data_IF_290955811961
#
_entry.id   IF_290955811961
#
_cell.length_a   1.000
_cell.length_b   1.000
_cell.length_c   1.000
_cell.angle_alpha   90.00
_cell.angle_beta   90.00
_cell.angle_gamma   90.00
#
_symmetry.space_group_name_H-M   'P 1'
#
loop_
_entity.id
_entity.type
_entity.pdbx_description
1 polymer ?
#
# COMPACT_ATOMS: atom_id res chain seq x y z
N UNK A 1 -14.21 22.65 -41.68
CA UNK A 1 -13.17 22.66 -40.54
C UNK A 1 -12.48 21.33 -40.20
N UNK A 2 -11.44 21.00 -40.24
CA UNK A 2 -11.24 19.56 -39.89
C UNK A 2 -10.56 19.87 -38.78
N UNK A 3 -10.68 18.84 -37.91
CA UNK A 3 -10.83 19.06 -36.44
C UNK A 3 -9.33 18.94 -36.18
N UNK A 4 -8.16 19.67 -35.48
CA UNK A 4 -6.57 19.17 -35.35
C UNK A 4 -6.20 17.77 -35.29
N UNK A 5 -6.93 16.89 -34.48
CA UNK A 5 -7.25 15.63 -34.34
C UNK A 5 -6.78 14.78 -35.47
N UNK A 6 -7.60 15.10 -36.77
CA UNK A 6 -7.50 14.29 -38.22
C UNK A 6 -6.60 14.80 -38.60
N UNK A 7 -5.82 16.02 -38.61
CA UNK A 7 -4.87 16.64 -39.66
C UNK A 7 -3.41 16.03 -38.63
N UNK A 8 -3.42 15.88 -37.36
CA UNK A 8 -2.10 15.25 -36.60
C UNK A 8 -2.13 13.78 -36.56
N UNK A 9 -3.38 12.88 -36.97
CA UNK A 9 -3.39 11.76 -36.68
C UNK A 9 -3.08 11.19 -35.32
N UNK A 10 -3.59 12.22 -33.93
CA UNK A 10 -3.08 11.58 -32.81
C UNK A 10 -4.70 11.09 -31.99
N UNK A 11 -4.76 9.98 -31.59
CA UNK A 11 -6.07 9.44 -30.81
C UNK A 11 -5.88 10.34 -29.66
N UNK A 12 -7.27 10.36 -29.68
CA UNK A 12 -7.70 11.05 -28.36
C UNK A 12 -7.74 10.43 -27.43
N UNK A 13 -7.47 11.10 -25.97
CA UNK A 13 -7.02 10.17 -25.11
C UNK A 13 -8.14 9.82 -24.21
N UNK A 14 -9.37 11.30 -24.58
CA UNK A 14 -10.71 10.57 -23.83
C UNK A 14 -12.05 9.33 -24.73
N UNK A 15 -11.31 8.79 -25.76
CA UNK A 15 -12.10 8.10 -26.31
C UNK A 15 -11.60 6.66 -25.97
N UNK A 16 -10.03 6.99 -24.97
CA UNK A 16 -10.09 5.05 -25.02
C UNK A 16 -10.65 5.19 -23.52
N UNK A 17 -11.57 3.51 -23.95
CA UNK A 17 -12.25 2.97 -23.24
C UNK A 17 -11.17 2.15 -21.90
N UNK A 18 -10.78 3.35 -20.87
CA UNK A 18 -10.15 3.02 -19.63
C UNK A 18 -10.86 1.63 -18.97
N UNK A 19 -10.82 0.55 -18.71
CA UNK A 19 -11.21 -0.52 -18.23
C UNK A 19 -11.82 -0.12 -16.69
N UNK A 20 -13.35 0.03 -16.37
CA UNK A 20 -13.59 0.37 -14.97
C UNK A 20 -12.88 -0.48 -13.92
N UNK A 21 -11.76 -0.20 -13.69
CA UNK A 21 -10.76 -0.50 -12.49
C UNK A 21 -11.98 -0.51 -11.50
N UNK A 22 -11.95 -1.94 -11.03
CA UNK A 22 -13.41 -2.40 -9.40
C UNK A 22 -12.44 -1.40 -8.32
N UNK A 23 -11.44 -0.67 -8.55
CA UNK A 23 -10.36 0.22 -7.67
C UNK A 23 -10.69 1.44 -7.28
N UNK A 24 -10.51 2.09 -5.88
CA UNK A 24 -11.44 3.24 -5.40
C UNK A 24 -9.94 4.00 -5.59
N UNK A 25 -10.25 5.62 -6.11
CA UNK A 25 -9.06 6.51 -6.06
C UNK A 25 -8.59 6.57 -4.96
N UNK A 26 -7.42 6.11 -4.19
CA UNK A 26 -6.67 6.44 -3.53
C UNK A 26 -5.68 8.11 -3.36
N UNK A 27 -6.31 8.85 -4.09
CA UNK A 27 -5.32 9.95 -3.98
C UNK A 27 -5.73 11.18 -3.34
N UNK A 28 -6.97 11.12 -2.74
CA UNK A 28 -7.14 11.96 -1.20
C UNK A 28 -6.80 11.49 0.05
N UNK A 29 -6.55 10.06 0.05
CA UNK A 29 -6.04 9.43 0.87
C UNK A 29 -4.48 9.72 0.79
N UNK A 30 -3.62 9.75 -0.10
CA UNK A 30 -2.40 9.88 -0.17
C UNK A 30 -2.13 11.18 -0.04
N UNK A 31 -2.71 12.22 -0.14
CA UNK A 31 -2.55 13.59 -0.50
C UNK A 31 -2.78 13.89 1.39
N UNK A 32 -3.57 13.37 2.60
CA UNK A 32 -3.93 13.28 3.47
C UNK A 32 -2.84 13.16 4.36
N UNK A 33 -2.31 11.36 4.10
CA UNK A 33 -1.16 11.04 4.21
C UNK A 33 0.29 12.33 4.28
N UNK A 34 0.46 12.30 3.14
CA UNK A 34 1.81 13.47 3.12
C UNK A 34 1.16 14.82 3.63
N UNK A 35 0.53 15.05 4.45
CA UNK A 35 0.03 16.23 5.70
C UNK A 35 1.08 15.63 6.79
N UNK A 36 0.53 14.36 7.01
CA UNK A 36 0.39 13.87 8.58
C UNK A 36 1.72 13.34 8.58
N UNK A 37 2.72 12.49 7.27
CA UNK A 37 4.05 12.36 7.74
C UNK A 37 4.56 13.44 7.48
N UNK A 38 5.65 13.57 8.40
CA UNK A 38 6.49 14.39 8.36
C UNK A 38 7.75 14.78 7.28
N UNK A 39 7.45 15.34 6.17
CA UNK A 39 8.72 15.95 5.42
C UNK A 39 10.25 16.14 6.65
N UNK A 40 11.21 16.00 5.34
CA UNK A 40 12.56 16.25 6.30
C UNK A 40 12.93 17.78 6.48
N UNK A 41 11.85 18.66 5.79
CA UNK A 41 11.50 19.84 6.18
C UNK A 41 10.81 21.24 7.53
N UNK A 42 10.37 19.91 7.94
CA UNK A 42 9.44 19.83 8.83
C UNK A 42 9.94 20.32 10.24
N UNK A 43 9.36 20.91 11.07
CA UNK A 43 9.75 21.10 12.32
C UNK A 43 9.90 19.83 13.36
N UNK A 44 11.17 19.78 13.91
CA UNK A 44 11.92 17.85 14.29
C UNK A 44 10.75 18.00 15.97
N UNK A 45 10.08 18.57 16.11
CA UNK A 45 8.49 18.13 17.35
C UNK A 45 6.94 18.30 16.86
N UNK A 46 6.76 18.85 15.65
CA UNK A 46 5.41 18.96 15.62
C UNK A 46 4.47 17.54 15.21
N UNK A 47 4.15 17.40 16.52
CA UNK A 47 3.08 16.24 16.06
C UNK A 47 2.19 16.17 15.54
N UNK A 48 1.12 15.65 14.39
CA UNK A 48 0.38 15.81 13.59
C UNK A 48 -0.95 15.55 14.98
N UNK A 49 -2.15 16.89 13.83
CA UNK A 49 -3.47 16.48 14.87
C UNK A 49 -4.01 15.30 15.26
N UNK A 50 -4.33 14.56 16.45
CA UNK A 50 -4.99 13.63 16.11
C UNK A 50 -6.11 13.40 15.46
N UNK A 51 -7.00 14.18 15.01
CA UNK A 51 -8.01 14.34 13.78
C UNK A 51 -7.68 14.17 12.19
N UNK A 52 -6.45 14.40 12.08
CA UNK A 52 -6.01 14.37 10.40
C UNK A 52 -5.49 13.04 10.91
N UNK A 53 -5.09 12.28 11.41
CA UNK A 53 -4.68 10.72 11.67
C UNK A 53 -6.30 9.80 11.86
N UNK A 54 -6.96 10.28 12.20
CA UNK A 54 -8.40 10.06 12.68
C UNK A 54 -8.81 9.43 11.25
N UNK A 55 -8.90 10.78 10.37
CA UNK A 55 -9.49 10.98 8.68
C UNK A 55 -8.48 10.23 7.87
N UNK A 56 -7.40 9.95 7.68
CA UNK A 56 -6.38 8.80 7.46
C UNK A 56 -7.12 7.38 7.44
N UNK A 57 -7.29 7.12 8.48
CA UNK A 57 -7.88 5.83 8.88
C UNK A 57 -9.22 5.97 8.38
N UNK A 58 -9.90 6.49 8.23
CA UNK A 58 -11.54 6.89 7.85
C UNK A 58 -11.55 6.76 6.56
N UNK A 59 -10.74 7.31 5.70
CA UNK A 59 -10.49 7.48 4.27
C UNK A 59 -10.13 6.07 3.50
N UNK A 60 -9.36 5.32 4.65
CA UNK A 60 -8.83 4.21 3.87
C UNK A 60 -9.77 3.06 4.10
N UNK A 61 -10.69 3.18 5.60
CA UNK A 61 -11.43 2.05 5.89
C UNK A 61 -12.71 2.22 4.80
N UNK A 62 -13.01 3.46 4.53
CA UNK A 62 -13.98 3.94 3.33
C UNK A 62 -13.52 3.48 1.98
N UNK A 63 -12.29 3.23 1.35
CA UNK A 63 -12.06 3.04 0.38
C UNK A 63 -11.90 1.30 0.20
N UNK A 64 -11.75 1.07 1.21
CA UNK A 64 -11.49 -0.82 1.52
C UNK A 64 -13.02 -1.58 1.75
N UNK A 65 -14.11 -0.70 2.38
CA UNK A 65 -15.57 -0.91 2.33
C UNK A 65 -16.45 -0.88 0.86
N UNK A 66 -15.65 0.53 -0.46
CA UNK A 66 -16.03 0.09 -1.55
C UNK A 66 -15.56 -1.50 -2.20
N UNK A 67 -14.33 -1.66 -2.21
CA UNK A 67 -13.72 -3.04 -2.56
C UNK A 67 -14.33 -3.99 -2.37
N UNK A 68 -15.03 -4.51 -0.81
CA UNK A 68 -15.56 -5.10 -0.36
C UNK A 68 -17.17 -5.04 -0.97
N UNK A 69 -18.01 -4.11 -1.22
CA UNK A 69 -19.07 -4.14 -2.09
C UNK A 69 -19.05 -4.43 -3.35
N UNK A 70 -17.99 -4.05 -4.11
CA UNK A 70 -17.70 -4.61 -5.49
C UNK A 70 -17.62 -5.84 -5.80
N UNK A 71 -17.06 -6.60 -4.72
CA UNK A 71 -16.82 -8.00 -4.80
C UNK A 71 -17.54 -8.81 -4.58
N UNK A 72 -19.13 -8.24 -4.05
CA UNK A 72 -20.68 -8.78 -3.65
C UNK A 72 -21.54 -8.40 -5.04
N UNK A 73 -20.90 -7.48 -6.03
CA UNK A 73 -21.71 -7.26 -7.01
C UNK A 73 -21.87 -8.73 -7.92
N UNK A 74 -23.52 -8.87 -8.41
CA UNK A 74 -23.33 -10.65 -9.20
C UNK A 74 -22.78 -9.97 -10.16
N UNK A 75 -21.33 -10.99 -10.27
CA UNK A 75 -20.62 -11.07 -11.94
C UNK A 75 -22.08 -12.14 -12.48
N UNK A 76 -21.95 -11.83 -13.64
CA UNK A 76 -23.13 -12.35 -15.03
C UNK A 76 -22.03 -13.77 -15.06
N UNK A 77 -22.88 -15.07 -14.77
CA UNK A 77 -22.61 -15.86 -15.24
C UNK A 77 -21.28 -17.12 -14.61
N UNK A 78 -20.20 -16.76 -13.52
CA UNK A 78 -19.63 -17.96 -13.25
C UNK A 78 -20.10 -18.06 -11.89
N UNK A 79 -19.92 -19.50 -12.35
CA UNK A 79 -20.51 -20.78 -10.88
C UNK A 79 -19.19 -20.54 -9.91
N UNK A 80 -20.21 -20.57 -8.59
CA UNK A 80 -19.40 -20.79 -7.18
C UNK A 80 -17.93 -20.96 -7.37
N UNK A 81 -16.87 -19.76 -6.68
CA UNK A 81 -15.86 -20.35 -6.35
C UNK A 81 -15.65 -20.12 -4.53
N UNK A 82 -15.57 -21.77 -3.83
CA UNK A 82 -15.31 -21.38 -2.68
C UNK A 82 -14.20 -20.14 -1.84
N UNK A 83 -13.53 -19.42 -2.78
CA UNK A 83 -12.10 -18.64 -2.41
C UNK A 83 -12.85 -17.14 -1.71
N UNK A 84 -13.90 -16.42 -2.23
CA UNK A 84 -14.39 -15.60 -2.36
C UNK A 84 -14.58 -14.79 -0.94
N UNK A 85 -14.89 -15.96 -0.12
CA UNK A 85 -15.14 -16.04 1.49
C UNK A 85 -14.25 -15.37 2.14
N UNK A 86 -12.99 -15.94 2.19
CA UNK A 86 -11.69 -15.67 2.49
C UNK A 86 -11.40 -14.10 2.69
N UNK A 87 -11.04 -13.66 1.40
CA UNK A 87 -11.05 -12.30 0.85
C UNK A 87 -12.37 -11.24 1.42
N UNK A 88 -12.79 -11.50 1.60
CA UNK A 88 -13.88 -10.89 2.38
C UNK A 88 -14.08 -10.73 3.63
N UNK A 89 -14.19 -12.00 4.55
CA UNK A 89 -13.52 -11.84 5.23
C UNK A 89 -12.07 -10.92 6.05
N UNK A 90 -11.33 -10.82 5.27
CA UNK A 90 -9.94 -10.11 5.56
C UNK A 90 -10.20 -8.85 5.62
N UNK A 91 -10.67 -8.49 4.39
CA UNK A 91 -11.35 -7.45 4.38
C UNK A 91 -11.95 -6.80 5.37
N UNK A 92 -13.34 -7.54 5.91
CA UNK A 92 -14.59 -7.27 6.82
C UNK A 92 -13.35 -7.01 8.37
N UNK A 93 -11.87 -7.90 8.73
CA UNK A 93 -10.62 -7.34 10.08
C UNK A 93 -10.14 -6.33 9.66
N UNK A 94 -9.65 -6.46 8.17
CA UNK A 94 -8.99 -5.13 7.90
C UNK A 94 -9.60 -3.52 8.31
N UNK A 95 -10.86 -3.82 7.92
CA UNK A 95 -12.13 -2.27 7.83
C UNK A 95 -12.18 -1.99 9.54
N UNK A 96 -12.09 -3.14 9.87
CA UNK A 96 -12.38 -2.75 11.74
C UNK A 96 -11.17 -2.66 12.77
N UNK A 97 -10.44 -3.32 12.49
CA UNK A 97 -9.12 -2.87 12.58
C UNK A 97 -8.64 -1.29 12.01
N UNK A 98 -9.45 -0.63 11.18
CA UNK A 98 -8.96 0.47 10.68
C UNK A 98 -9.46 1.75 11.52
N UNK A 99 -11.06 1.04 11.75
CA UNK A 99 -12.06 1.58 12.42
C UNK A 99 -11.41 1.73 14.39
N UNK A 100 -11.65 0.49 14.67
CA UNK A 100 -10.83 0.56 15.79
C UNK A 100 -10.12 1.88 16.27
N UNK A 101 -8.60 1.88 15.19
CA UNK A 101 -7.55 2.80 15.24
C UNK A 101 -7.84 4.08 14.86
N UNK A 102 -8.75 4.86 14.24
CA UNK A 102 -9.57 5.78 14.01
C UNK A 102 -10.35 6.38 15.33
N UNK A 103 -10.49 5.73 16.31
CA UNK A 103 -11.41 5.91 17.50
C UNK A 103 -10.17 6.28 18.71
N UNK A 104 -9.29 5.59 18.52
CA UNK A 104 -8.21 5.69 19.55
C UNK A 104 -6.81 6.33 18.46
N UNK A 105 -6.57 6.98 17.52
CA UNK A 105 -5.58 7.43 17.10
C UNK A 105 -4.34 7.61 17.74
N UNK A 106 -3.46 6.66 16.94
CA UNK A 106 -1.71 6.78 17.41
C UNK A 106 -0.98 7.98 17.37
N UNK A 107 -0.47 8.38 17.94
CA UNK A 107 0.19 9.61 18.76
C UNK A 107 1.13 9.87 16.66
N UNK A 108 1.82 8.59 16.33
CA UNK A 108 2.21 8.78 14.97
C UNK A 108 1.73 7.89 13.77
N UNK A 109 1.92 8.20 12.88
CA UNK A 109 2.29 7.10 11.85
C UNK A 109 3.25 6.16 12.01
N UNK A 110 2.65 4.65 12.20
CA UNK A 110 3.44 3.79 12.12
C UNK A 110 4.24 2.59 11.09
N UNK A 111 3.24 3.43 10.30
CA UNK A 111 3.53 2.98 8.59
C UNK A 111 4.99 3.31 8.23
N UNK A 112 5.23 2.05 7.28
CA UNK A 112 6.64 2.41 6.27
C UNK A 112 6.64 3.83 5.28
N UNK A 113 7.79 3.99 5.23
CA UNK A 113 8.19 4.84 4.00
C UNK A 113 7.93 4.30 2.39
N UNK A 114 7.71 5.29 1.62
CA UNK A 114 7.52 5.28 0.06
C UNK A 114 8.48 4.74 -0.24
N UNK A 115 9.77 4.56 0.16
CA UNK A 115 11.06 4.27 -0.64
C UNK A 115 10.76 2.84 -0.43
N UNK A 116 10.30 2.13 0.85
CA UNK A 116 10.09 0.87 1.55
C UNK A 116 9.60 0.25 0.36
N UNK A 117 8.75 0.83 -0.20
CA UNK A 117 7.10 0.32 -0.88
C UNK A 117 7.81 -0.10 -2.29
N UNK A 118 8.52 0.87 -2.59
CA UNK A 118 9.31 0.97 -4.22
C UNK A 118 10.30 -0.09 -4.31
N UNK A 119 11.06 -0.43 -2.87
CA UNK A 119 12.08 -1.64 -2.92
C UNK A 119 11.43 -2.92 -2.88
N UNK A 120 10.07 -2.89 -2.67
CA UNK A 120 9.65 -4.52 -2.56
C UNK A 120 9.66 -4.90 -3.89
N UNK A 121 10.20 -6.23 -3.22
CA UNK A 121 10.38 -7.72 -4.58
C UNK A 121 9.44 -7.96 -5.68
N UNK A 122 9.44 -7.41 -7.28
CA UNK A 122 8.83 -7.34 -7.96
C UNK A 122 8.28 -8.82 -8.68
N UNK A 123 6.87 -9.32 -8.52
CA UNK A 123 7.00 -10.49 -9.06
C UNK A 123 6.72 -10.54 -10.60
N UNK A 124 7.22 -11.29 -11.34
CA UNK A 124 7.40 -10.85 -12.96
C UNK A 124 6.23 -11.52 -13.79
N UNK A 125 5.48 -11.25 -14.50
CA UNK A 125 4.35 -11.51 -14.61
C UNK A 125 4.27 -13.08 -15.55
N UNK A 126 5.68 -13.20 -15.78
CA UNK A 126 5.78 -14.85 -16.19
C UNK A 126 5.67 -16.43 -15.19
N UNK A 127 5.67 -15.40 -13.91
CA UNK A 127 6.43 -16.25 -12.82
C UNK A 127 4.93 -16.52 -11.96
N UNK A 128 3.54 -15.61 -12.94
CA UNK A 128 2.07 -15.44 -12.27
C UNK A 128 1.49 -16.42 -12.48
N UNK A 129 0.53 -17.33 -11.91
CA UNK A 129 -0.41 -18.01 -12.66
C UNK A 129 -2.19 -17.40 -12.95
N UNK A 130 -2.60 -17.95 -13.49
CA UNK A 130 -3.77 -17.48 -14.01
C UNK A 130 -5.27 -17.32 -12.89
N UNK A 131 -4.43 -18.54 -11.94
CA UNK A 131 -5.41 -18.47 -10.63
C UNK A 131 -5.14 -17.60 -9.74
N UNK A 132 -3.82 -17.25 -9.81
CA UNK A 132 -3.59 -16.47 -8.54
C UNK A 132 -3.93 -14.78 -9.18
N UNK A 133 -4.94 -14.66 -6.95
CA UNK A 133 -5.64 -13.36 -7.26
C UNK A 133 -5.04 -12.43 -6.25
N UNK A 134 -5.31 -11.54 -6.14
CA UNK A 134 -4.73 -10.19 -4.81
C UNK A 134 -6.01 -11.00 -3.77
N UNK A 135 -5.62 -11.12 -2.72
CA UNK A 135 -6.21 -11.51 -1.07
C UNK A 135 -6.96 -10.32 -1.15
N UNK A 136 -6.29 -8.79 -1.21
CA UNK A 136 -7.43 -7.65 -1.09
C UNK A 136 -8.19 -7.27 -2.00
N UNK A 137 -8.45 -7.47 -3.00
CA UNK A 137 -9.56 -7.00 -3.91
C UNK A 137 -10.07 -7.76 -4.60
N UNK A 138 -9.16 -9.59 -4.22
CA UNK A 138 -9.94 -10.53 -5.39
C UNK A 138 -10.30 -10.44 -6.44
N UNK A 139 -9.33 -9.92 -7.67
CA UNK A 139 -9.22 -9.62 -8.80
C UNK A 139 -8.16 -10.83 -9.05
N UNK A 140 -8.18 -10.91 -10.30
CA UNK A 140 -7.29 -11.85 -10.46
C UNK A 140 -6.06 -11.17 -11.31
N UNK A 141 -4.56 -11.50 -10.90
CA UNK A 141 -3.37 -9.78 -11.26
C UNK A 141 -3.11 -10.17 -13.22
N UNK A 142 -3.77 -11.49 -13.53
CA UNK A 142 -3.56 -11.05 -14.92
C UNK A 142 -4.79 -10.31 -16.00
N UNK A 143 -6.15 -9.92 -14.73
CA UNK A 143 -7.10 -9.03 -15.48
C UNK A 143 -6.68 -7.81 -15.87
N UNK A 144 -5.67 -7.26 -15.28
CA UNK A 144 -4.68 -6.09 -15.44
C UNK A 144 -4.04 -6.02 -16.89
N UNK A 145 -3.29 -5.14 -17.79
CA UNK A 145 -2.69 -4.93 -18.70
C UNK A 145 -1.55 -4.69 -17.86
N UNK A 146 -1.61 -4.23 -17.00
CA UNK A 146 0.43 -4.17 -16.59
C UNK A 146 0.42 -3.90 -14.88
N UNK A 147 -0.25 -5.62 -14.95
CA UNK A 147 -0.13 -6.34 -13.14
C UNK A 147 1.35 -5.83 -12.27
N UNK A 148 1.18 -5.14 -11.18
CA UNK A 148 2.30 -4.67 -10.33
C UNK A 148 2.01 -5.20 -9.26
N UNK A 149 2.59 -6.58 -9.25
CA UNK A 149 1.93 -7.45 -8.18
C UNK A 149 3.69 -7.47 -7.48
N UNK A 150 3.91 -6.88 -5.91
CA UNK A 150 4.72 -7.46 -5.29
C UNK A 150 4.69 -8.59 -4.24
N UNK A 151 5.55 -8.94 -3.96
CA UNK A 151 5.99 -9.77 -2.56
C UNK A 151 6.18 -9.35 -1.43
N UNK A 152 5.82 -9.29 -0.33
CA UNK A 152 6.57 -8.89 0.73
C UNK A 152 7.75 -10.17 1.58
N UNK A 153 8.15 -9.65 2.28
CA UNK A 153 9.67 -10.52 3.02
C UNK A 153 9.22 -11.66 3.89
N UNK A 154 7.71 -11.28 4.28
CA UNK A 154 7.48 -11.95 5.81
C UNK A 154 7.12 -13.54 5.16
N UNK A 155 6.51 -14.22 3.68
CA UNK A 155 6.56 -15.56 3.24
C UNK A 155 5.72 -15.09 1.81
N UNK A 156 6.64 -16.19 1.08
CA UNK A 156 6.59 -16.47 -0.38
C UNK A 156 5.46 -16.32 -0.99
N UNK A 157 3.89 -16.79 -0.30
CA UNK A 157 2.78 -16.29 -1.02
C UNK A 157 1.90 -15.51 -0.47
N UNK A 158 2.81 -14.34 -0.08
CA UNK A 158 1.95 -13.12 0.60
C UNK A 158 2.51 -12.35 -0.89
N UNK A 159 1.53 -12.60 -1.50
CA UNK A 159 1.24 -11.58 -2.97
C UNK A 159 0.28 -10.71 -3.14
N UNK A 160 0.83 -9.61 -3.70
CA UNK A 160 -0.32 -8.58 -4.01
C UNK A 160 -0.05 -7.73 -4.82
N UNK A 161 -1.45 -6.93 -5.49
CA UNK A 161 -0.93 -6.05 -6.09
C UNK A 161 -0.74 -4.86 -4.83
N UNK A 162 0.31 -3.77 -5.85
CA UNK A 162 1.24 -2.92 -5.24
C UNK A 162 -0.02 -1.28 -4.60
N UNK A 163 -0.75 -1.52 -5.64
CA UNK A 163 -2.14 -0.28 -5.58
C UNK A 163 -3.06 -0.50 -3.64
N UNK A 164 -3.08 -1.85 -3.60
CA UNK A 164 -3.77 -2.72 -2.60
C UNK A 164 -2.88 -2.48 -1.34
N UNK A 165 -1.74 -2.79 -1.58
CA UNK A 165 -0.89 -3.38 -0.38
C UNK A 165 -0.80 -1.97 0.45
N UNK A 166 0.15 -0.68 -0.67
CA UNK A 166 0.74 0.40 -0.42
C UNK A 166 0.00 1.28 0.60
N UNK A 167 -1.11 1.46 0.50
CA UNK A 167 -1.95 2.47 1.40
C UNK A 167 -1.86 1.44 2.58
N UNK A 168 -2.12 0.34 2.87
CA UNK A 168 -2.11 -0.40 4.30
C UNK A 168 -0.80 -0.69 5.15
N UNK A 169 0.77 -0.60 3.83
CA UNK A 169 1.60 -0.52 4.31
C UNK A 169 2.16 0.81 4.67
N UNK A 170 1.75 1.67 4.00
CA UNK A 170 2.09 3.66 4.56
C UNK A 170 1.27 3.97 5.58
N UNK A 171 0.05 3.45 6.14
CA UNK A 171 -0.87 3.72 7.39
C UNK A 171 0.00 3.00 8.53
N UNK A 172 -0.14 1.56 8.35
CA UNK A 172 -0.09 0.62 9.28
C UNK A 172 1.64 0.02 9.33
N UNK A 173 1.93 -0.34 8.74
CA UNK A 173 3.49 -1.18 8.60
C UNK A 173 3.70 -2.64 8.19
N UNK A 174 2.33 -3.26 8.91
CA UNK A 174 1.96 -4.60 8.59
C UNK A 174 1.69 -5.02 7.59
N UNK A 175 2.13 -6.42 7.45
CA UNK A 175 1.04 -7.51 6.26
C UNK A 175 -0.13 -7.61 6.80
N UNK A 176 -1.44 -7.82 6.13
CA UNK A 176 -2.68 -8.06 6.11
C UNK A 176 -3.01 -9.61 7.02
N UNK A 177 -2.44 -10.22 6.20
CA UNK A 177 -2.58 -11.76 6.58
C UNK A 177 -1.80 -11.96 7.52
N UNK A 178 -0.24 -12.05 7.43
CA UNK A 178 0.51 -12.67 9.13
C UNK A 178 0.61 -11.55 10.07
N UNK A 179 0.57 -10.20 10.17
CA UNK A 179 0.63 -9.25 10.56
C UNK A 179 1.85 -9.14 11.01
N UNK A 180 3.06 -9.63 10.48
CA UNK A 180 4.49 -9.14 10.85
C UNK A 180 4.25 -7.44 10.13
N UNK A 181 4.89 -7.09 11.12
CA UNK A 181 5.34 -5.19 11.51
C UNK A 181 6.52 -5.17 10.32
N UNK A 182 6.77 -4.35 9.91
CA UNK A 182 7.76 -4.44 8.70
C UNK A 182 8.33 -3.29 8.92
N UNK A 183 7.85 -2.43 9.90
CA UNK A 183 8.12 -0.74 10.26
C UNK A 183 8.88 -0.62 11.41
N UNK A 184 8.05 -1.92 12.04
CA UNK A 184 9.70 -2.17 13.68
C UNK A 184 11.17 -2.57 12.69
N UNK A 185 10.97 -3.35 12.10
CA UNK A 185 12.14 -3.82 11.44
C UNK A 185 12.71 -2.94 11.06
N UNK A 186 12.02 -1.80 9.96
CA UNK A 186 12.89 -0.62 9.25
C UNK A 186 13.94 0.11 10.55
N UNK A 187 12.83 0.09 11.73
CA UNK A 187 13.53 1.29 12.95
C UNK A 187 14.92 0.31 13.39
N UNK A 188 14.39 -0.96 13.68
CA UNK A 188 15.68 -1.68 14.36
C UNK A 188 16.66 -1.63 13.25
N UNK A 189 16.72 -1.86 11.81
CA UNK A 189 17.75 -1.68 10.63
C UNK A 189 18.40 -0.61 10.98
N UNK A 190 17.65 0.66 10.85
CA UNK A 190 18.09 2.06 10.51
C UNK A 190 18.65 2.23 12.46
N UNK A 191 18.40 1.40 12.98
CA UNK A 191 19.40 1.96 14.41
C UNK A 191 20.46 1.27 14.68
N UNK A 192 20.11 -0.19 14.05
CA UNK A 192 21.51 -1.11 13.84
C UNK A 192 22.39 -0.54 12.96
N UNK A 193 22.04 0.27 12.32
CA UNK A 193 23.01 0.67 11.07
C UNK A 193 23.59 2.40 11.81
N UNK A 194 23.08 2.67 12.39
CA UNK A 194 22.93 4.25 13.15
C UNK A 194 24.53 3.92 14.45
N UNK A 195 23.84 2.37 14.84
CA UNK A 195 25.10 2.15 16.11
C UNK A 195 26.27 1.59 15.40
N UNK A 196 25.99 0.78 14.22
CA UNK A 196 27.55 0.45 13.40
C UNK A 196 28.51 1.91 13.25
N UNK A 197 28.00 2.74 12.52
CA UNK A 197 28.66 4.21 12.71
C UNK A 197 29.13 4.56 13.93
N UNK A 198 28.29 4.74 14.95
CA UNK A 198 29.00 5.32 16.46
C UNK A 198 29.93 4.45 16.47
N UNK A 199 30.04 2.84 16.36
CA UNK A 199 31.38 1.69 16.71
C UNK A 199 32.47 2.20 15.71
N UNK A 200 32.31 2.39 14.59
CA UNK A 200 32.88 2.68 13.76
C UNK A 200 33.81 3.85 13.68
N UNK A 201 32.99 5.12 14.30
CA UNK A 201 33.51 6.10 13.89
C UNK A 201 34.56 6.48 15.93
N UNK A 202 33.98 5.97 16.77
CA UNK A 202 34.12 5.61 17.98
C UNK A 202 36.06 4.57 17.91
N UNK A 203 35.72 3.41 17.46
CA UNK A 203 37.43 3.01 16.66
C UNK A 203 38.80 3.55 16.30
N UNK A 204 38.19 4.70 15.31
CA UNK A 204 38.92 5.26 14.13
C UNK A 204 39.52 6.36 14.75
N UNK A 205 38.74 7.20 16.17
CA UNK A 205 39.60 8.19 16.81
C UNK A 205 40.50 7.30 18.33
N UNK A 206 40.24 5.95 18.64
CA UNK A 206 41.32 5.32 19.43
C UNK A 206 42.56 5.00 18.81
N UNK A 207 42.09 4.73 17.77
CA UNK A 207 43.80 4.29 17.03
C UNK A 207 44.46 5.57 16.61
N UNK A 208 44.56 6.83 16.59
CA UNK A 208 45.28 7.87 16.14
C UNK A 208 46.11 8.51 17.56
N UNK A 209 45.59 7.88 18.65
CA UNK A 209 46.78 8.06 19.94
C UNK A 209 47.30 7.40 20.61
N UNK A 210 47.77 6.84 19.73
CA UNK A 210 48.75 5.38 20.64
C UNK A 210 50.12 5.56 19.95
#
# INVERSE_FOLDING_TARGET
MSTYEIEHNTTDPSTAQIPRRRRPDLSTFFSALSEITPAPDHRPHAVPVPGDISAAFYSLAEALEMMRRDSDAPQDGTDGTDGTDNGRDLLSTMIQSLLAQADTPPREVEGVSEEYCDMLDRVPKSSLKPADICPICNNAFLEDQYPLVVQLSCHPTHRFDMECIRPWLRLRGTCPLDRVDFAKQQREKAEAKKKLVEEDEEEEWDGMYG
#
